data_IF_347165115732
#
_entry.id   IF_347165115732
#
_cell.length_a   1.000
_cell.length_b   1.000
_cell.length_c   1.000
_cell.angle_alpha   90.00
_cell.angle_beta   90.00
_cell.angle_gamma   90.00
#
_symmetry.space_group_name_H-M   'P 1'
#
loop_
_entity.id
_entity.type
_entity.pdbx_description
1 polymer ?
#
# COMPACT_ATOMS: atom_id res chain seq x y z
N UNK A 1 24.89 -14.84 2.93
CA UNK A 1 24.94 -13.28 3.50
C UNK A 1 23.05 -12.85 3.22
N UNK A 2 22.57 -12.60 4.36
CA UNK A 2 21.01 -11.60 3.72
C UNK A 2 21.02 -10.80 2.74
N UNK A 3 20.63 -11.46 1.40
CA UNK A 3 20.73 -10.15 0.22
C UNK A 3 19.62 -9.27 0.66
N UNK A 4 19.70 -8.00 1.14
CA UNK A 4 18.25 -7.18 1.25
C UNK A 4 17.43 -6.29 -0.07
N UNK A 5 18.78 -6.87 -1.04
CA UNK A 5 18.92 -5.19 -2.13
C UNK A 5 17.43 -6.23 -3.08
N UNK A 6 17.13 -7.20 -3.37
CA UNK A 6 15.97 -7.67 -4.11
C UNK A 6 14.35 -7.45 -3.35
N UNK A 7 14.58 -6.85 -1.86
CA UNK A 7 13.30 -6.36 -0.85
C UNK A 7 12.98 -5.27 -0.95
N UNK A 8 14.53 -4.48 -0.85
CA UNK A 8 14.67 -2.88 -1.37
C UNK A 8 14.30 -2.09 -2.29
N UNK A 9 14.91 -3.20 -3.61
CA UNK A 9 14.31 -2.58 -5.12
C UNK A 9 12.46 -2.73 -5.09
N UNK A 10 11.77 -3.51 -4.79
CA UNK A 10 10.17 -3.56 -4.88
C UNK A 10 9.66 -2.52 -3.46
N UNK A 11 10.40 -2.39 -2.66
CA UNK A 11 9.79 -1.29 -1.94
C UNK A 11 10.30 0.04 -2.33
N UNK A 12 11.20 0.17 -2.92
CA UNK A 12 11.44 1.50 -3.88
C UNK A 12 10.54 1.88 -5.02
N UNK A 13 9.88 0.25 -6.09
CA UNK A 13 8.82 0.67 -6.55
C UNK A 13 7.69 0.87 -5.89
N UNK A 14 7.39 0.27 -4.80
CA UNK A 14 6.04 0.90 -4.01
C UNK A 14 6.13 2.18 -3.72
N UNK A 15 7.10 2.99 -3.31
CA UNK A 15 7.15 4.13 -3.12
C UNK A 15 7.29 5.17 -4.18
N UNK A 16 7.83 4.73 -5.24
CA UNK A 16 7.74 5.58 -6.81
C UNK A 16 6.38 5.58 -6.89
N UNK A 17 5.39 4.25 -7.06
CA UNK A 17 3.71 4.55 -7.48
C UNK A 17 3.15 5.12 -6.16
N UNK A 18 3.25 5.40 -4.55
CA UNK A 18 2.98 5.77 -4.14
C UNK A 18 2.37 7.17 -3.59
N UNK A 19 4.17 7.53 -3.77
CA UNK A 19 4.64 9.38 -4.49
C UNK A 19 3.66 9.39 -5.57
N UNK A 20 3.38 8.75 -7.07
CA UNK A 20 2.77 9.02 -8.14
C UNK A 20 1.24 9.20 -7.59
N UNK A 21 0.76 8.52 -6.61
CA UNK A 21 -1.06 8.65 -6.74
C UNK A 21 -1.23 9.57 -5.64
N UNK A 22 -0.16 10.41 -5.37
CA UNK A 22 -0.12 12.09 -4.37
C UNK A 22 -0.42 13.02 -5.06
N UNK A 23 -0.35 12.87 -6.40
CA UNK A 23 -0.67 13.53 -7.07
C UNK A 23 -1.94 14.08 -7.47
N UNK A 24 -3.22 12.52 -7.28
CA UNK A 24 -4.52 12.49 -7.82
C UNK A 24 -5.35 13.80 -6.49
N UNK A 25 -4.82 13.38 -4.98
CA UNK A 25 -5.49 14.21 -3.99
C UNK A 25 -4.86 15.78 -4.51
N UNK A 26 -3.47 16.27 -4.84
CA UNK A 26 -2.99 17.60 -5.05
C UNK A 26 -3.42 17.84 -6.27
N UNK A 27 -3.97 17.37 -7.04
CA UNK A 27 -4.67 17.68 -8.62
C UNK A 27 -6.24 18.52 -7.92
N UNK A 28 -6.90 17.57 -7.11
CA UNK A 28 -8.15 18.61 -6.43
C UNK A 28 -8.09 19.35 -5.45
N UNK A 29 -7.42 19.65 -4.25
CA UNK A 29 -6.81 20.49 -3.84
C UNK A 29 -6.41 21.97 -4.69
N UNK A 30 -5.76 21.72 -5.63
CA UNK A 30 -5.26 22.63 -7.01
C UNK A 30 -6.05 23.35 -7.11
N UNK A 31 -7.51 22.22 -7.70
CA UNK A 31 -8.97 22.91 -8.25
C UNK A 31 -9.80 23.62 -7.56
N UNK A 32 -9.47 23.14 -6.22
CA UNK A 32 -10.74 23.55 -5.32
C UNK A 32 -9.58 25.26 -4.38
N UNK A 33 -8.44 25.68 -5.34
CA UNK A 33 -7.77 26.36 -4.72
C UNK A 33 -7.47 26.63 -3.12
N UNK A 34 -7.23 25.18 -2.77
CA UNK A 34 -6.89 25.05 -1.15
C UNK A 34 -5.13 25.19 -1.37
N UNK A 35 -4.37 25.49 -0.63
CA UNK A 35 -2.90 25.78 -0.69
C UNK A 35 -2.71 24.67 0.07
N UNK A 36 -3.12 23.26 0.07
CA UNK A 36 -2.70 22.18 0.49
C UNK A 36 -2.20 21.33 -0.14
N UNK A 37 -2.43 21.59 -1.37
CA UNK A 37 -2.12 20.80 -2.83
C UNK A 37 -0.42 21.03 -2.96
N UNK A 38 0.48 21.93 -2.16
CA UNK A 38 1.66 22.12 -1.99
C UNK A 38 2.34 21.12 -0.66
N UNK A 39 1.45 20.61 0.21
CA UNK A 39 1.49 19.64 0.94
C UNK A 39 1.83 17.89 0.37
N UNK A 40 0.85 18.20 -0.43
CA UNK A 40 0.82 16.91 -1.47
C UNK A 40 1.89 16.99 -2.43
N UNK A 41 2.06 18.27 -3.00
CA UNK A 41 3.48 18.31 -3.70
C UNK A 41 4.72 17.61 -3.58
N UNK A 42 5.02 18.68 -2.07
CA UNK A 42 6.20 18.26 -1.17
C UNK A 42 6.36 16.47 -1.09
N UNK A 43 4.91 15.74 -0.52
CA UNK A 43 5.47 14.82 -0.02
C UNK A 43 5.25 13.51 -1.17
N UNK A 44 4.73 14.13 -2.57
CA UNK A 44 5.16 12.83 -3.92
C UNK A 44 6.33 13.18 -4.03
N UNK A 45 6.85 14.42 -4.50
CA UNK A 45 8.61 14.83 -4.46
C UNK A 45 9.45 13.82 -3.62
N UNK A 46 9.13 13.95 -2.51
CA UNK A 46 10.18 13.22 -1.52
C UNK A 46 10.12 11.85 -1.63
N UNK A 47 8.52 11.26 -1.72
CA UNK A 47 8.75 10.18 -1.80
C UNK A 47 9.00 9.19 -3.21
N UNK A 48 8.76 9.75 -4.16
CA UNK A 48 9.38 9.72 -5.28
C UNK A 48 10.67 9.50 -5.43
N UNK A 49 11.32 10.60 -5.12
CA UNK A 49 12.89 10.70 -4.93
C UNK A 49 13.50 9.42 -3.99
N UNK A 50 13.08 9.38 -2.70
CA UNK A 50 13.77 8.31 -1.87
C UNK A 50 13.32 6.54 -2.60
N UNK A 51 11.63 6.56 -3.19
CA UNK A 51 11.59 5.83 -3.67
C UNK A 51 12.54 5.05 -5.00
N UNK A 52 12.79 6.29 -5.72
CA UNK A 52 13.82 6.02 -6.70
C UNK A 52 15.60 5.72 -6.02
N UNK A 53 15.76 6.27 -5.29
CA UNK A 53 17.29 6.01 -5.23
C UNK A 53 17.00 4.66 -3.97
N UNK A 54 16.62 4.07 -3.60
CA UNK A 54 16.04 3.37 -3.07
C UNK A 54 15.94 2.04 -4.13
N UNK A 55 15.03 2.16 -5.44
CA UNK A 55 15.45 1.21 -6.28
C UNK A 55 16.73 1.54 -7.42
N UNK A 56 17.11 2.32 -7.61
CA UNK A 56 18.89 2.49 -8.45
C UNK A 56 19.34 1.94 -7.18
N UNK A 57 19.53 1.70 -5.93
CA UNK A 57 20.73 1.55 -5.06
C UNK A 57 20.48 -0.67 -4.97
N UNK A 58 19.37 -0.76 -5.06
CA UNK A 58 18.84 -2.16 -5.09
C UNK A 58 19.22 -2.89 -6.55
N UNK A 59 18.80 -1.85 -8.05
CA UNK A 59 18.65 -2.50 -9.28
C UNK A 59 19.65 -3.74 -9.59
N UNK A 60 20.92 -4.02 -9.00
CA UNK A 60 21.91 -5.18 -9.48
C UNK A 60 21.61 -6.41 -9.52
N UNK A 61 20.29 -6.66 -8.45
CA UNK A 61 19.79 -8.26 -8.16
C UNK A 61 18.36 -8.38 -8.67
N UNK A 62 18.20 -7.95 -10.08
CA UNK A 62 17.02 -8.01 -11.05
C UNK A 62 16.07 -9.34 -11.11
N UNK A 63 16.54 -10.41 -10.42
CA UNK A 63 15.98 -11.64 -10.55
C UNK A 63 15.08 -11.64 -9.26
N UNK A 64 13.92 -11.37 -9.74
CA UNK A 64 12.54 -11.09 -8.97
C UNK A 64 12.25 -12.58 -8.59
N UNK A 65 13.17 -13.83 -7.77
CA UNK A 65 12.60 -14.28 -7.03
C UNK A 65 13.39 -14.43 -5.68
N UNK A 66 12.36 -13.26 -5.04
CA UNK A 66 12.51 -13.69 -3.55
C UNK A 66 12.49 -15.05 -3.09
N UNK A 67 13.76 -15.43 -2.57
CA UNK A 67 13.46 -16.65 -1.47
C UNK A 67 12.33 -15.94 0.24
N UNK A 68 12.19 -17.22 0.65
CA UNK A 68 10.99 -17.34 1.35
C UNK A 68 11.31 -16.21 2.65
N UNK A 69 12.56 -15.55 3.12
CA UNK A 69 12.84 -15.00 4.25
C UNK A 69 12.63 -13.54 3.73
N UNK A 70 13.11 -13.16 2.28
CA UNK A 70 13.07 -12.10 1.22
C UNK A 70 11.73 -11.27 1.34
N UNK A 71 10.84 -12.29 1.27
CA UNK A 71 9.18 -12.65 1.19
C UNK A 71 8.66 -11.83 2.44
N UNK A 72 9.70 -12.37 3.79
CA UNK A 72 8.25 -11.94 4.68
C UNK A 72 9.39 -10.62 5.47
N UNK A 73 10.29 -10.57 5.22
CA UNK A 73 11.26 -9.13 5.19
C UNK A 73 10.25 -7.92 4.32
N UNK A 74 10.03 -8.36 3.43
CA UNK A 74 9.59 -7.23 2.13
C UNK A 74 7.92 -7.41 2.90
N UNK A 75 7.45 -8.07 2.95
CA UNK A 75 5.94 -8.03 3.42
C UNK A 75 5.99 -7.56 4.79
N UNK A 76 6.79 -7.93 5.58
CA UNK A 76 6.82 -6.06 7.13
C UNK A 76 6.59 -4.89 6.62
N UNK A 77 8.15 -5.27 6.08
CA UNK A 77 8.66 -3.52 5.62
C UNK A 77 7.71 -3.03 4.74
N UNK A 78 7.05 -3.30 3.80
CA UNK A 78 5.63 -2.44 3.43
C UNK A 78 4.96 -1.93 4.47
N UNK A 79 4.30 -2.76 5.04
CA UNK A 79 3.29 -2.16 5.89
C UNK A 79 3.98 -1.22 7.06
N UNK A 80 5.30 -1.20 7.23
CA UNK A 80 5.87 -0.06 7.76
C UNK A 80 6.18 0.88 6.93
N UNK A 81 6.92 0.98 6.02
CA UNK A 81 7.63 2.22 5.34
C UNK A 81 6.05 2.83 4.61
N UNK A 82 5.19 1.87 3.74
CA UNK A 82 4.42 2.55 3.01
C UNK A 82 3.93 4.10 4.22
N UNK A 83 3.10 3.56 5.22
CA UNK A 83 2.47 4.35 6.06
C UNK A 83 3.56 5.73 6.66
N UNK A 84 4.80 5.45 6.78
CA UNK A 84 5.30 6.58 7.11
C UNK A 84 5.32 7.87 5.99
N UNK A 85 5.21 7.29 4.65
CA UNK A 85 5.55 8.35 3.38
C UNK A 85 3.67 9.06 3.62
N UNK A 86 3.01 7.83 3.37
CA UNK A 86 1.80 8.20 3.18
C UNK A 86 1.29 8.90 4.45
N UNK A 87 1.92 9.34 5.22
CA UNK A 87 1.80 10.24 6.83
C UNK A 87 2.32 11.26 6.55
N UNK A 88 3.28 11.59 5.30
CA UNK A 88 3.72 12.87 4.87
C UNK A 88 2.61 13.85 4.83
N UNK A 89 1.57 14.08 4.15
CA UNK A 89 0.42 15.22 3.58
C UNK A 89 -0.18 15.69 5.19
N UNK A 90 -0.36 14.27 6.13
CA UNK A 90 -0.89 15.07 7.13
C UNK A 90 0.59 15.45 8.29
N UNK A 91 1.32 15.61 8.06
CA UNK A 91 2.70 16.21 8.32
C UNK A 91 2.52 17.96 8.01
N UNK A 92 2.73 17.71 6.70
CA UNK A 92 3.07 19.17 5.73
C UNK A 92 1.78 19.81 6.08
N UNK A 93 0.89 19.08 5.60
CA UNK A 93 -0.59 19.71 5.25
C UNK A 93 -0.99 20.45 6.59
N UNK A 94 -2.70 20.68 6.44
CA UNK A 94 -3.50 21.93 7.46
C UNK A 94 -3.81 20.89 8.48
N UNK A 95 -3.59 19.92 8.51
CA UNK A 95 -3.30 19.20 10.02
C UNK A 95 -2.68 19.30 10.50
N UNK A 96 -1.26 19.80 10.36
CA UNK A 96 0.00 19.96 11.28
C UNK A 96 0.19 18.73 12.17
N UNK A 97 -0.42 17.88 11.69
CA UNK A 97 0.03 16.78 12.81
C UNK A 97 1.18 16.26 13.48
N UNK A 98 0.80 16.11 14.68
CA UNK A 98 2.15 15.27 14.87
C UNK A 98 2.63 13.72 14.33
N UNK A 99 3.87 13.41 14.45
CA UNK A 99 3.86 12.63 13.42
C UNK A 99 3.35 10.99 14.40
N UNK A 100 3.37 10.96 15.16
CA UNK A 100 2.49 9.77 15.94
C UNK A 100 1.47 9.90 15.45
N UNK A 101 0.79 10.96 14.98
CA UNK A 101 -1.05 10.98 14.27
C UNK A 101 -1.17 10.67 13.31
N UNK A 102 -0.16 11.46 12.58
CA UNK A 102 -0.55 11.18 11.15
C UNK A 102 0.35 9.73 10.52
N UNK A 103 1.13 9.16 11.48
CA UNK A 103 1.58 7.56 11.42
C UNK A 103 0.34 6.62 11.67
N UNK A 104 0.01 7.06 12.66
CA UNK A 104 -1.49 6.61 13.32
C UNK A 104 -2.57 6.75 12.43
N UNK A 105 -3.08 7.55 11.74
CA UNK A 105 -4.00 7.98 10.86
C UNK A 105 -3.73 7.26 9.18
N UNK A 106 -2.59 7.25 8.61
CA UNK A 106 -1.88 6.57 7.48
C UNK A 106 -1.54 5.13 8.01
N UNK A 107 -1.68 4.54 8.97
CA UNK A 107 -1.54 3.05 9.13
C UNK A 107 -2.44 2.83 8.86
N UNK A 108 -3.77 3.47 10.62
CA UNK A 108 -5.10 3.03 10.03
C UNK A 108 -6.22 3.00 8.71
N UNK A 109 -5.19 3.71 7.68
CA UNK A 109 -5.82 4.01 5.79
C UNK A 109 -5.64 2.50 5.99
N UNK A 110 -3.94 2.21 5.30
CA UNK A 110 -3.31 1.20 5.02
C UNK A 110 -4.11 -0.01 5.46
N UNK A 111 -3.91 -0.30 6.69
CA UNK A 111 -4.58 -1.44 7.45
C UNK A 111 -5.93 -1.72 7.32
N UNK A 112 -6.70 -0.94 7.15
CA UNK A 112 -8.30 -1.00 6.50
C UNK A 112 -8.81 -0.70 8.17
N UNK A 113 -8.42 0.27 8.96
CA UNK A 113 -8.66 -0.57 10.52
C UNK A 113 -9.76 0.92 10.51
N UNK A 114 -10.10 2.05 9.69
CA UNK A 114 -10.82 2.97 10.01
C UNK A 114 -10.79 3.59 11.12
N UNK A 115 -10.10 3.69 11.70
CA UNK A 115 -10.18 4.75 13.56
C UNK A 115 -9.07 6.31 12.72
N UNK A 116 -9.46 6.83 13.41
CA UNK A 116 -9.27 8.49 13.29
C UNK A 116 -8.93 8.83 14.63
N UNK A 117 -7.81 9.49 14.27
CA UNK A 117 -7.49 10.78 15.71
C UNK A 117 -6.92 12.06 15.43
N UNK A 118 -7.64 12.30 13.57
CA UNK A 118 -8.23 13.54 13.68
C UNK A 118 -9.73 13.77 13.89
N UNK A 119 -9.76 15.27 14.42
CA UNK A 119 -11.25 15.95 14.87
C UNK A 119 -11.06 16.97 13.40
N UNK A 120 -12.59 17.41 13.52
CA UNK A 120 -13.35 17.94 12.51
C UNK A 120 -13.16 17.94 11.08
N UNK A 121 -13.34 16.60 10.85
CA UNK A 121 -12.89 15.72 9.45
C UNK A 121 -13.63 16.77 8.06
N UNK A 122 -14.84 17.24 8.79
CA UNK A 122 -15.65 18.00 7.43
C UNK A 122 -15.32 19.16 7.13
N UNK A 123 -13.96 19.86 7.65
CA UNK A 123 -13.66 21.22 7.22
C UNK A 123 -12.20 20.50 6.68
N UNK A 124 -11.58 19.46 6.92
CA UNK A 124 -10.67 19.26 5.93
C UNK A 124 -10.59 19.31 4.43
N UNK A 125 -9.10 20.02 3.87
CA UNK A 125 -8.81 20.15 2.30
C UNK A 125 -9.74 18.47 1.71
N UNK A 126 -10.12 19.01 0.63
CA UNK A 126 -10.98 17.46 -0.08
C UNK A 126 -9.75 16.52 -0.24
N UNK A 127 -8.70 17.02 -0.53
CA UNK A 127 -7.47 16.08 -1.10
C UNK A 127 -6.84 15.79 0.00
N UNK A 128 -7.05 15.63 1.13
CA UNK A 128 -7.15 15.10 2.52
C UNK A 128 -8.19 14.36 3.14
N UNK A 129 -9.11 14.62 2.36
CA UNK A 129 -10.19 13.76 2.65
C UNK A 129 -10.11 11.86 2.02
N UNK A 130 -9.70 12.95 0.19
CA UNK A 130 -9.75 11.71 -0.83
C UNK A 130 -8.14 10.95 -0.26
N UNK A 131 -7.54 11.71 -0.08
CA UNK A 131 -6.28 10.37 0.68
C UNK A 131 -6.39 9.59 1.55
N UNK A 132 -6.79 10.10 2.79
CA UNK A 132 -7.44 9.03 3.61
C UNK A 132 -8.55 7.79 2.94
N UNK A 133 -9.26 8.60 1.91
CA UNK A 133 -10.35 7.41 1.25
C UNK A 133 -9.13 6.19 -0.11
N UNK A 134 -8.62 7.13 -0.39
CA UNK A 134 -7.43 6.12 -1.03
C UNK A 134 -6.39 5.18 -0.64
N UNK A 135 -6.20 6.00 0.72
CA UNK A 135 -5.41 4.62 1.33
C UNK A 135 -6.16 3.80 2.36
N UNK A 136 -7.54 3.69 2.41
CA UNK A 136 -8.69 3.03 2.44
C UNK A 136 -8.86 1.65 1.20
N UNK A 137 -8.56 2.39 0.18
CA UNK A 137 -8.85 1.59 -1.39
C UNK A 137 -7.42 0.69 -1.78
N UNK A 138 -5.89 1.14 -1.25
CA UNK A 138 -5.20 0.25 -1.24
C UNK A 138 -4.84 -0.69 -0.46
N UNK A 139 -5.26 -0.18 0.98
CA UNK A 139 -5.66 -1.44 1.74
C UNK A 139 -6.14 -2.15 1.76
N UNK A 140 -7.11 -2.29 1.16
CA UNK A 140 -8.14 -2.81 0.86
C UNK A 140 -7.84 -3.97 0.27
N UNK A 141 -7.27 -3.29 -1.49
CA UNK A 141 -6.34 -4.68 -2.73
C UNK A 141 -5.41 -4.93 -1.90
N UNK A 142 -4.76 -4.89 -1.30
CA UNK A 142 -3.38 -5.02 -0.46
C UNK A 142 -3.74 -6.38 0.51
N UNK A 143 -4.64 -6.24 1.29
CA UNK A 143 -4.85 -7.27 2.31
C UNK A 143 -5.30 -8.19 1.85
N UNK A 144 -6.36 -8.38 0.29
CA UNK A 144 -7.29 -9.00 0.23
C UNK A 144 -5.90 -9.93 -1.32
N UNK A 145 -5.11 -9.37 -1.51
CA UNK A 145 -4.27 -9.97 -2.21
C UNK A 145 -3.15 -10.71 -1.24
N UNK A 146 -2.97 -10.39 -0.03
CA UNK A 146 -2.12 -10.69 0.76
C UNK A 146 -3.14 -12.08 1.58
N UNK A 147 -4.17 -12.12 1.81
CA UNK A 147 -4.65 -13.02 2.38
C UNK A 147 -4.81 -14.58 1.64
N UNK A 148 -5.38 -13.78 0.60
CA UNK A 148 -5.05 -15.07 -0.83
C UNK A 148 -3.52 -15.71 -1.10
N UNK A 149 -2.69 -14.91 -1.07
CA UNK A 149 -1.82 -15.72 -1.27
C UNK A 149 -1.07 -16.26 0.12
N UNK A 150 -1.27 -15.91 1.43
CA UNK A 150 -1.10 -16.59 2.59
C UNK A 150 -1.80 -17.68 3.14
N UNK A 151 -3.20 -17.22 3.08
CA UNK A 151 -4.27 -18.16 3.63
C UNK A 151 -4.34 -19.93 3.08
N UNK A 152 -3.71 -20.25 2.07
CA UNK A 152 -3.21 -21.47 1.21
C UNK A 152 -2.08 -22.10 2.62
N UNK A 153 -1.18 -21.04 2.94
CA UNK A 153 -0.19 -21.59 3.39
C UNK A 153 -0.32 -21.62 5.03
N UNK A 154 -0.96 -20.91 5.61
CA UNK A 154 -1.45 -20.20 6.79
C UNK A 154 -1.92 -22.00 7.59
N UNK A 155 -2.33 -22.78 6.66
CA UNK A 155 -2.74 -24.07 7.35
C UNK A 155 -3.80 -23.87 8.83
N UNK A 156 -4.03 -23.20 9.22
CA UNK A 156 -5.12 -22.13 10.31
C UNK A 156 -6.77 -23.07 9.57
N UNK A 157 -7.17 -24.35 10.17
CA UNK A 157 -8.55 -24.42 10.13
C UNK A 157 -9.53 -25.13 9.31
N UNK A 158 -9.39 -24.74 8.27
CA UNK A 158 -10.54 -25.06 7.13
C UNK A 158 -10.13 -25.79 6.18
N UNK A 159 -9.04 -26.27 5.86
CA UNK A 159 -8.67 -26.88 4.58
C UNK A 159 -8.85 -28.26 4.52
N UNK A 160 -9.85 -28.87 5.59
CA UNK A 160 -10.63 -30.29 4.89
C UNK A 160 -11.90 -29.94 4.27
N UNK A 161 -12.57 -28.75 4.52
CA UNK A 161 -13.70 -28.72 3.63
C UNK A 161 -13.30 -28.18 2.04
N UNK A 162 -12.21 -27.08 2.09
CA UNK A 162 -12.05 -26.71 0.65
C UNK A 162 -11.53 -28.04 -0.14
N UNK A 163 -11.25 -29.29 0.10
CA UNK A 163 -10.28 -30.23 -0.17
C UNK A 163 -12.04 -31.25 -1.41
N UNK A 164 -12.81 -30.83 -0.63
CA UNK A 164 -14.28 -31.09 -1.30
C UNK A 164 -14.81 -30.63 -2.08
N UNK A 165 -14.58 -29.37 -2.34
CA UNK A 165 -15.00 -28.60 -3.76
C UNK A 165 -14.23 -28.25 -4.74
N UNK A 166 -13.15 -29.30 -4.83
CA UNK A 166 -12.33 -29.44 -6.39
C UNK A 166 -10.89 -28.55 -6.45
N UNK A 167 -10.06 -28.09 -5.22
CA UNK A 167 -9.20 -27.67 -5.43
C UNK A 167 -8.18 -28.20 -5.03
N UNK A 168 -7.75 -29.79 -6.05
CA UNK A 168 -6.83 -30.16 -6.31
C UNK A 168 -5.18 -29.71 -6.56
N UNK A 169 -4.87 -29.07 -6.05
CA UNK A 169 -3.51 -28.29 -6.20
C UNK A 169 -2.16 -29.14 -6.69
N UNK A 170 -2.12 -30.62 -7.77
CA UNK A 170 -1.23 -30.89 -7.75
C UNK A 170 0.43 -30.18 -7.57
N UNK A 171 0.88 -29.79 -6.52
CA UNK A 171 1.91 -30.08 -6.14
C UNK A 171 2.47 -28.47 -6.09
N UNK A 172 1.49 -27.68 -7.47
CA UNK A 172 2.43 -26.50 -7.76
C UNK A 172 1.22 -25.11 -7.11
N UNK A 173 2.10 -24.68 -5.97
CA UNK A 173 0.83 -23.98 -5.14
C UNK A 173 0.93 -22.39 -6.08
N UNK A 174 1.78 -22.09 -6.84
CA UNK A 174 1.67 -20.97 -7.33
C UNK A 174 1.53 -20.70 -9.20
N UNK A 175 1.50 -21.12 -9.84
CA UNK A 175 1.02 -20.67 -10.99
C UNK A 175 0.33 -19.68 -11.43
N UNK A 176 -0.85 -19.42 -9.99
CA UNK A 176 -1.76 -18.76 -10.15
C UNK A 176 -2.43 -17.60 -9.43
N UNK A 177 -1.05 -17.34 -8.63
CA UNK A 177 -1.43 -15.91 -8.08
C UNK A 177 -1.63 -14.70 -8.62
N UNK A 178 -0.85 -14.09 -10.11
CA UNK A 178 -0.63 -13.15 -10.44
C UNK A 178 -2.26 -13.32 -11.62
N UNK A 179 -3.15 -14.27 -12.25
CA UNK A 179 -4.48 -14.42 -12.48
C UNK A 179 -4.93 -14.04 -11.20
N UNK A 180 -5.18 -14.74 -10.21
CA UNK A 180 -6.16 -14.13 -9.22
C UNK A 180 -6.31 -13.00 -8.79
N UNK A 181 -4.80 -12.34 -8.60
CA UNK A 181 -4.51 -10.76 -8.16
C UNK A 181 -5.44 -10.20 -9.29
N UNK A 182 -5.38 -10.72 -10.22
CA UNK A 182 -5.77 -10.02 -11.45
C UNK A 182 -7.26 -9.85 -11.61
N UNK A 183 -7.85 -11.08 -11.26
CA UNK A 183 -9.36 -11.35 -11.48
C UNK A 183 -9.82 -10.30 -10.19
N UNK A 184 -8.90 -10.43 -8.41
CA UNK A 184 -9.85 -9.59 -7.69
C UNK A 184 -9.54 -8.00 -8.02
N UNK A 185 -8.63 -7.82 -8.63
CA UNK A 185 -7.94 -6.60 -8.82
C UNK A 185 -9.68 -5.65 -9.67
N UNK A 186 -9.99 -6.58 -10.69
CA UNK A 186 -10.90 -6.22 -11.55
C UNK A 186 -12.27 -6.21 -10.99
N UNK A 187 -12.77 -7.22 -10.30
CA UNK A 187 -13.82 -7.55 -9.05
C UNK A 187 -13.81 -6.17 -8.31
N UNK A 188 -12.85 -5.77 -7.43
CA UNK A 188 -12.72 -4.63 -6.75
C UNK A 188 -13.13 -3.51 -7.70
N UNK A 189 -12.49 -3.17 -8.53
CA UNK A 189 -12.52 -1.83 -9.13
C UNK A 189 -13.98 -1.82 -9.82
N UNK A 190 -14.64 -2.62 -10.34
CA UNK A 190 -15.71 -2.93 -10.70
C UNK A 190 -17.08 -2.15 -9.50
N UNK A 191 -16.52 -3.11 -8.13
CA UNK A 191 -17.47 -2.78 -7.05
C UNK A 191 -17.08 -1.05 -7.02
N UNK A 192 -16.34 -0.78 -7.01
CA UNK A 192 -15.93 0.72 -6.57
C UNK A 192 -16.83 1.57 -7.52
N UNK A 193 -16.82 1.59 -8.87
CA UNK A 193 -17.27 2.16 -9.67
C UNK A 193 -19.09 2.26 -9.28
N UNK A 194 -19.37 0.85 -8.96
CA UNK A 194 -20.65 0.80 -8.99
C UNK A 194 -21.55 1.36 -7.63
#
# INVERSE_FOLDING_TARGET
MFDLRPAGYVIGLLLMVLGLTMVIPMGLDWIDESTNWISFALSSFITLLIGSVVCLSCQNRIKVNLNIQQTFFLTTSVWLVLPIFGAMPFILGETEARFTDAFFEAMSGFTTTGSTVLSSLDTLPRGLLLWRGMMQWFGGIGVVVVAMVFLPVLRVGGMQIFRTEGFDTFGKILPRAAEISRSISIIYLTLTVL
#
